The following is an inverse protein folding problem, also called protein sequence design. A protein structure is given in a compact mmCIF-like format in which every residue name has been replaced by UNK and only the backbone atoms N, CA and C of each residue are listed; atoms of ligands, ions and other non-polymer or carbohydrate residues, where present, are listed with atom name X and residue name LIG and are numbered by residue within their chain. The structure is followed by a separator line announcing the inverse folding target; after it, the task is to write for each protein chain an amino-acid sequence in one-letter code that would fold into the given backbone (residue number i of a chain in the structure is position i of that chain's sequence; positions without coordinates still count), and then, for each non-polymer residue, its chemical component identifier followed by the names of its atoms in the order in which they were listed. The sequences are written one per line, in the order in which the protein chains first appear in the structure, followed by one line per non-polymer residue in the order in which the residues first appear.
data_IF_824799636207
#
_entry.id   IF_824799636207
#
_cell.length_a   1.000
_cell.length_b   1.000
_cell.length_c   1.000
_cell.angle_alpha   90.00
_cell.angle_beta   90.00
_cell.angle_gamma   90.00
#
_symmetry.space_group_name_H-M   'P 1'
#
loop_
_entity.id
_entity.type
_entity.pdbx_description
1 polymer ?
#
# COMPACT_ATOMS: atom_id res chain seq x y z
N UNK A 1 27.39 -29.89 4.19
CA UNK A 1 28.41 -28.19 3.62
C UNK A 1 26.78 -27.57 2.89
N UNK A 2 26.22 -27.11 3.56
CA UNK A 2 25.53 -26.16 2.83
C UNK A 2 26.15 -25.57 1.76
N UNK A 3 26.48 -24.75 0.25
CA UNK A 3 27.01 -24.15 -0.38
C UNK A 3 26.67 -22.63 -0.12
N UNK A 4 28.12 -22.29 0.05
CA UNK A 4 27.69 -20.28 -0.17
C UNK A 4 26.94 -19.80 -0.63
N UNK A 5 26.97 -20.41 -1.92
CA UNK A 5 26.44 -19.91 -3.32
C UNK A 5 24.78 -20.16 -2.88
N UNK A 6 24.34 -21.00 -2.29
CA UNK A 6 22.82 -20.75 -1.92
C UNK A 6 22.59 -19.73 -1.10
N UNK A 7 23.22 -19.79 0.65
CA UNK A 7 23.00 -18.98 1.14
C UNK A 7 22.88 -17.46 0.43
N UNK A 8 23.76 -17.21 -0.61
CA UNK A 8 24.34 -16.00 -0.94
C UNK A 8 22.93 -15.32 -2.39
N UNK A 9 22.53 -16.37 -2.66
CA UNK A 9 21.43 -16.34 -3.24
C UNK A 9 19.67 -16.43 -2.79
N UNK A 10 19.65 -16.50 -1.44
CA UNK A 10 18.93 -16.45 -0.48
C UNK A 10 18.94 -14.93 0.16
N UNK A 11 20.11 -14.77 0.27
CA UNK A 11 20.65 -12.89 1.26
C UNK A 11 20.42 -12.04 -0.24
N UNK A 12 20.01 -12.33 -1.36
CA UNK A 12 19.95 -11.03 -2.46
C UNK A 12 19.39 -10.24 -1.77
N UNK A 13 19.42 -8.69 -2.31
CA UNK A 13 18.51 -7.50 -2.12
C UNK A 13 17.09 -7.78 -2.60
N UNK A 14 16.74 -8.19 -3.95
CA UNK A 14 15.63 -8.64 -4.58
C UNK A 14 14.51 -9.33 -3.46
N UNK A 15 15.24 -10.50 -2.94
CA UNK A 15 14.66 -12.07 -2.25
C UNK A 15 14.37 -10.84 -1.14
N UNK A 16 15.36 -9.97 -0.14
CA UNK A 16 15.01 -9.49 0.93
C UNK A 16 14.10 -8.50 1.00
N UNK A 17 13.92 -7.87 -0.12
CA UNK A 17 12.49 -6.91 -0.02
C UNK A 17 11.54 -7.48 -0.54
N UNK A 18 10.78 -8.18 -1.31
CA UNK A 18 10.20 -9.30 -1.41
C UNK A 18 9.66 -9.77 -0.41
N UNK A 19 10.66 -10.81 0.66
CA UNK A 19 10.23 -11.19 1.00
C UNK A 19 9.87 -10.60 2.69
N UNK A 20 10.12 -9.27 3.11
CA UNK A 20 9.51 -8.43 4.02
C UNK A 20 8.17 -8.00 3.54
N UNK A 21 8.17 -7.27 2.32
CA UNK A 21 6.59 -6.88 1.92
C UNK A 21 5.92 -7.79 2.04
N UNK A 22 6.03 -9.24 1.71
CA UNK A 22 4.77 -10.48 1.71
C UNK A 22 4.79 -10.81 3.52
N UNK A 23 5.96 -10.66 4.29
CA UNK A 23 5.57 -10.62 5.51
C UNK A 23 5.12 -9.82 6.24
N UNK A 24 5.07 -8.22 5.66
CA UNK A 24 4.16 -7.30 6.41
C UNK A 24 2.86 -7.14 5.89
N UNK A 25 2.27 -7.10 4.43
CA UNK A 25 1.27 -7.81 3.90
C UNK A 25 0.95 -8.78 5.29
N UNK A 26 1.36 -10.10 5.46
CA UNK A 26 1.15 -10.95 6.28
C UNK A 26 0.03 -10.16 7.40
N UNK A 27 1.19 -9.77 8.12
CA UNK A 27 1.04 -8.88 9.56
C UNK A 27 -0.01 -8.32 9.50
N UNK A 28 -0.16 -7.55 8.56
CA UNK A 28 -0.89 -6.41 8.68
C UNK A 28 -2.40 -7.35 8.57
N UNK A 29 -3.20 -8.22 7.67
CA UNK A 29 -4.04 -8.70 7.42
C UNK A 29 -4.49 -9.52 8.38
N UNK A 30 -3.79 -9.70 9.05
CA UNK A 30 -3.65 -10.34 10.43
C UNK A 30 -4.31 -9.56 11.74
N UNK A 31 -3.52 -8.70 12.21
CA UNK A 31 -3.96 -7.58 12.66
C UNK A 31 -5.84 -6.92 12.18
N UNK A 32 -5.81 -6.61 11.23
CA UNK A 32 -6.99 -6.32 10.78
C UNK A 32 -8.02 -7.53 11.16
N UNK A 33 -7.83 -8.50 10.65
CA UNK A 33 -8.49 -9.61 10.92
C UNK A 33 -8.65 -9.85 12.50
N UNK A 34 -7.76 -9.80 13.12
CA UNK A 34 -7.87 -9.62 14.89
C UNK A 34 -8.62 -8.41 15.42
N UNK A 35 -9.11 -7.42 14.24
CA UNK A 35 -9.50 -6.46 14.80
C UNK A 35 -11.18 -6.20 14.16
N UNK A 36 -11.29 -7.50 13.76
CA UNK A 36 -12.78 -7.50 13.10
C UNK A 36 -13.28 -6.79 11.67
N UNK A 37 -11.81 -6.27 11.01
CA UNK A 37 -11.97 -5.69 9.34
C UNK A 37 -11.45 -6.49 8.81
N UNK A 38 -12.20 -6.48 7.72
CA UNK A 38 -11.76 -6.73 6.10
C UNK A 38 -10.89 -6.37 5.19
N UNK A 39 -9.77 -6.04 5.09
CA UNK A 39 -9.33 -5.28 4.68
C UNK A 39 -7.76 -5.59 3.92
N UNK A 40 -7.51 -5.70 2.78
CA UNK A 40 -6.14 -5.96 2.14
C UNK A 40 -5.06 -4.68 2.31
N UNK A 41 -3.61 -5.02 2.01
CA UNK A 41 -2.95 -3.83 1.91
C UNK A 41 -3.02 -3.02 1.02
N UNK A 42 -3.31 -3.66 0.01
CA UNK A 42 -3.61 -2.94 -1.99
C UNK A 42 -4.63 -2.19 -1.43
N UNK A 43 -6.45 -2.39 -0.79
CA UNK A 43 -7.08 -1.60 -0.56
C UNK A 43 -6.43 -0.53 0.28
N UNK A 44 -5.80 -0.84 1.09
CA UNK A 44 -5.83 0.23 2.67
C UNK A 44 -5.02 1.54 1.24
N UNK A 45 -3.68 0.99 0.63
CA UNK A 45 -2.98 1.80 0.01
C UNK A 45 -3.69 2.97 -0.89
N UNK A 46 -4.85 2.37 -1.63
CA UNK A 46 -5.89 2.85 -2.39
C UNK A 46 -7.15 4.18 -1.40
N UNK A 47 -6.50 3.69 -0.23
CA UNK A 47 -7.50 4.29 0.31
C UNK A 47 -6.89 5.49 1.11
N UNK A 48 -5.88 5.35 1.10
CA UNK A 48 -4.99 6.37 1.67
C UNK A 48 -4.86 8.02 0.83
N UNK A 49 -4.57 7.60 -0.08
CA UNK A 49 -4.66 9.00 -1.57
C UNK A 49 -5.63 9.84 -0.99
N UNK A 50 -6.98 9.02 -1.62
CA UNK A 50 -8.16 9.41 -1.62
C UNK A 50 -8.69 10.08 -0.39
N UNK A 51 -8.47 9.44 1.01
CA UNK A 51 -8.37 10.07 2.08
C UNK A 51 -7.73 11.48 2.47
N UNK A 52 -6.77 11.90 1.85
CA UNK A 52 -6.08 12.69 2.21
C UNK A 52 -6.25 13.91 0.82
N UNK A 53 -6.67 13.35 0.03
CA UNK A 53 -7.32 14.29 -1.53
C UNK A 53 -8.17 15.09 -1.33
N UNK A 54 -8.85 14.02 -0.88
CA UNK A 54 -10.50 14.26 -1.28
C UNK A 54 -11.07 13.40 -1.85
N UNK A 55 -9.68 13.54 -3.58
CA UNK A 55 -10.85 12.29 -4.28
C UNK A 55 -9.59 11.86 -5.07
N UNK A 56 -9.70 11.46 -5.92
CA UNK A 56 -8.20 11.10 -6.99
C UNK A 56 -8.79 10.19 -8.00
N UNK A 57 -8.25 10.68 -9.28
CA UNK A 57 -7.97 9.85 -10.11
C UNK A 57 -7.56 8.62 -10.68
N UNK A 58 -7.87 7.63 -11.66
CA UNK A 58 -7.52 6.31 -11.51
C UNK A 58 -6.17 6.62 -11.68
N UNK A 59 -5.61 7.70 -12.78
CA UNK A 59 -4.34 8.07 -13.13
C UNK A 59 -3.12 7.82 -11.83
N UNK A 60 -3.84 9.02 -10.78
CA UNK A 60 -3.03 8.99 -9.37
C UNK A 60 -2.88 8.29 -8.74
N UNK A 61 -3.43 7.11 -8.55
CA UNK A 61 -3.98 5.75 -7.55
C UNK A 61 -2.75 5.29 -8.26
N UNK A 62 -2.85 5.06 -9.70
CA UNK A 62 -1.83 3.98 -10.21
C UNK A 62 -0.34 4.92 -9.92
N UNK A 63 0.09 5.53 -10.12
CA UNK A 63 1.14 6.53 -10.02
C UNK A 63 1.76 6.16 -8.76
N UNK A 64 0.92 6.44 -8.07
CA UNK A 64 1.19 6.38 -6.07
C UNK A 64 1.25 5.39 -5.75
N UNK A 65 0.47 4.22 -5.93
CA UNK A 65 0.37 2.73 -5.53
C UNK A 65 1.67 1.99 -6.20
N UNK A 66 2.12 2.49 -7.25
CA UNK A 66 3.55 1.80 -8.24
C UNK A 66 2.38 0.85 -9.09
N UNK A 67 1.36 0.70 -9.27
CA UNK A 67 0.65 -0.45 -9.65
C UNK A 67 -0.19 0.05 -11.42
N UNK A 68 -0.40 -1.51 -12.47
CA UNK A 68 -0.70 -1.01 -13.05
C UNK A 68 -2.26 -0.17 -13.25
N UNK A 69 -2.82 0.18 -14.23
CA UNK A 69 -4.42 0.41 -14.26
C UNK A 69 -5.36 -0.65 -14.08
N UNK A 70 -4.77 -1.53 -14.70
CA UNK A 70 -5.87 -2.60 -14.88
C UNK A 70 -6.11 -3.41 -13.35
N UNK A 71 -5.07 -3.23 -12.67
CA UNK A 71 -4.54 -3.71 -11.14
C UNK A 71 -5.56 -2.67 -10.19
N UNK A 72 -5.53 -1.19 -10.09
CA UNK A 72 -5.87 -0.16 -10.13
C UNK A 72 -7.34 -0.14 -9.91
N UNK A 73 -8.18 -0.70 -11.20
CA UNK A 73 -9.39 -1.01 -11.98
C UNK A 73 -10.17 -1.70 -11.12
N UNK A 74 -9.22 -2.94 -10.74
CA UNK A 74 -9.44 -4.11 -9.64
C UNK A 74 -9.89 -3.95 -8.39
N UNK A 75 -9.05 -3.01 -7.97
CA UNK A 75 -8.60 -2.73 -6.32
C UNK A 75 -9.99 -1.74 -6.19
N UNK A 76 -10.23 -0.72 -6.82
CA UNK A 76 -11.70 0.36 -7.12
C UNK A 76 -12.97 -0.49 -7.11
N UNK A 77 -13.16 -1.30 -7.95
CA UNK A 77 -14.04 -2.40 -8.29
C UNK A 77 -14.15 -2.91 -7.22
N UNK A 78 -13.32 -3.51 -6.50
CA UNK A 78 -14.21 -4.06 -5.38
C UNK A 78 -13.99 -3.61 -3.76
N UNK A 79 -13.67 -2.26 -3.84
CA UNK A 79 -13.86 -1.39 -2.77
C UNK A 79 -15.54 -0.57 -3.30
N UNK A 80 -15.75 -0.20 -4.59
CA UNK A 80 -16.99 0.01 -4.40
C UNK A 80 -17.89 -0.90 -4.64
N UNK A 81 -17.66 -1.94 -4.68
CA UNK A 81 -19.09 -3.20 -4.50
C UNK A 81 -18.78 -3.09 -2.91
N UNK A 82 -18.18 -3.11 -1.79
CA UNK A 82 -18.28 -3.15 -1.05
C UNK A 82 -18.97 -1.76 -0.17
N UNK A 83 -18.99 -0.99 -1.23
CA UNK A 83 -19.81 0.32 -0.98
C UNK A 83 -18.78 1.80 0.07
N UNK A 84 -17.07 1.14 -0.40
CA UNK A 84 -16.45 2.31 0.48
C UNK A 84 -15.93 3.13 -0.07
N UNK A 85 -16.37 3.15 -1.50
CA UNK A 85 -16.04 4.05 -2.79
C UNK A 85 -17.17 4.29 -3.30
N UNK A 86 -16.91 5.67 -4.14
CA UNK A 86 -17.86 5.54 -5.35
C UNK A 86 -17.06 6.29 -6.75
N UNK A 87 -17.34 6.52 -7.71
CA UNK A 87 -16.56 6.82 -9.09
C UNK A 87 -17.51 8.15 -9.22
N UNK A 88 -17.25 9.47 -9.75
CA UNK A 88 -17.95 10.23 -9.98
C UNK A 88 -17.43 10.82 -11.26
N UNK A 89 -17.62 11.47 -12.27
CA UNK A 89 -17.41 11.72 -13.41
C UNK A 89 -16.52 13.30 -12.76
N UNK A 90 -15.60 13.14 -13.89
CA UNK A 90 -14.60 14.43 -13.28
C UNK A 90 -15.34 15.80 -13.78
N UNK A 91 -15.34 17.25 -13.51
CA UNK A 91 -16.11 18.70 -13.72
C UNK A 91 -15.98 18.67 -14.94
N UNK A 92 -14.17 18.64 -15.42
CA UNK A 92 -13.48 19.28 -16.52
C UNK A 92 -13.86 18.67 -17.39
N UNK A 93 -13.32 16.91 -17.43
CA UNK A 93 -13.18 15.81 -18.23
C UNK A 93 -14.49 15.27 -17.88
N UNK A 94 -15.86 14.61 -18.04
CA UNK A 94 -17.05 13.90 -18.02
C UNK A 94 -16.04 12.45 -18.11
N UNK A 95 -15.49 12.52 -18.82
CA UNK A 95 -14.61 10.81 -19.72
C UNK A 95 -13.89 10.32 -18.59
N UNK A 96 -12.67 10.92 -17.51
CA UNK A 96 -12.00 10.98 -16.53
C UNK A 96 -13.27 10.53 -15.21
N UNK A 97 -12.75 9.31 -14.49
CA UNK A 97 -13.86 9.54 -13.53
C UNK A 97 -12.97 9.53 -12.03
N UNK A 98 -13.27 10.37 -10.89
CA UNK A 98 -12.55 10.57 -9.90
C UNK A 98 -13.72 9.86 -9.13
N UNK A 99 -12.41 8.68 -7.74
CA UNK A 99 -12.72 8.34 -6.79
C UNK A 99 -12.96 9.07 -5.43
N UNK A 100 -13.64 8.88 -4.80
CA UNK A 100 -14.19 9.39 -3.69
C UNK A 100 -14.23 8.26 -2.32
N UNK A 101 -14.35 8.58 -1.36
CA UNK A 101 -14.69 7.44 -0.09
C UNK A 101 -16.14 8.25 0.11
N UNK A 102 -17.13 6.76 0.74
CA UNK A 102 -18.39 7.25 0.90
C UNK A 102 -18.28 7.14 2.50
N UNK A 103 -19.28 7.40 2.98
CA UNK A 103 -19.08 7.68 4.47
C UNK A 103 -18.30 6.74 5.25
N UNK A 104 -19.17 4.95 5.32
CA UNK A 104 -18.30 4.16 5.77
C UNK A 104 -17.02 3.97 4.84
N UNK A 105 -16.42 4.34 3.78
CA UNK A 105 -15.01 4.11 3.49
C UNK A 105 -14.40 5.22 4.39
N UNK A 106 -14.60 6.56 4.84
CA UNK A 106 -14.21 6.88 5.88
C UNK A 106 -13.67 6.42 7.37
N UNK A 107 -14.87 6.11 7.43
CA UNK A 107 -14.91 5.03 8.90
C UNK A 107 -14.17 3.85 8.77
N UNK A 108 -14.18 3.21 8.28
CA UNK A 108 -12.87 2.08 8.04
C UNK A 108 -11.19 2.65 7.57
N UNK A 109 -10.98 3.61 6.82
CA UNK A 109 -10.21 4.49 6.84
C UNK A 109 -9.55 4.84 8.76
N UNK A 110 -10.50 5.13 9.34
CA UNK A 110 -10.41 5.67 11.24
C UNK A 110 -9.98 4.51 11.63
N UNK A 111 -10.92 3.13 10.94
CA UNK A 111 -10.67 2.29 12.00
C UNK A 111 -9.76 1.37 11.65
N UNK A 112 -9.00 1.43 10.92
CA UNK A 112 -7.60 0.89 10.19
C UNK A 112 -6.36 1.33 10.73
N UNK A 113 -6.53 2.76 10.58
CA UNK A 113 -5.28 3.36 11.03
C UNK A 113 -4.94 3.18 12.50
N UNK A 114 -5.31 2.99 12.78
CA UNK A 114 -4.52 1.96 14.69
C UNK A 114 -4.15 1.22 14.18
N UNK A 115 -4.42 -0.10 13.21
CA UNK A 115 -4.18 -1.15 12.90
C UNK A 115 -2.82 -1.00 12.07
N UNK A 116 -2.40 -0.06 11.26
CA UNK A 116 -1.56 0.18 10.69
C UNK A 116 -0.58 0.72 11.48
N UNK A 117 -0.32 1.12 12.15
CA UNK A 117 0.45 1.83 13.07
C UNK A 117 0.79 1.26 13.91
N UNK A 118 0.23 -0.05 14.75
CA UNK A 118 0.60 -1.46 15.25
C UNK A 118 1.59 -2.06 14.25
N UNK A 119 1.02 -2.16 13.32
CA UNK A 119 1.96 -3.19 12.65
C UNK A 119 3.09 -2.70 12.37
N UNK A 120 3.19 -1.04 11.96
CA UNK A 120 4.29 -0.23 12.06
C UNK A 120 5.08 -0.33 12.60
N UNK A 121 5.09 -0.08 14.24
CA UNK A 121 5.46 -0.32 15.29
C UNK A 121 6.23 -2.08 15.65
N UNK A 122 5.27 -3.11 15.16
CA UNK A 122 5.84 -4.22 15.33
C UNK A 122 7.20 -4.26 14.14
N UNK A 123 7.07 -3.95 12.89
CA UNK A 123 7.43 -4.07 11.70
C UNK A 123 9.35 -3.04 12.18
N UNK A 124 9.37 -2.35 13.31
CA UNK A 124 10.30 -1.26 13.28
C UNK A 124 10.80 -1.37 14.66
N UNK A 125 10.12 -3.02 15.22
CA UNK A 125 10.78 -3.19 16.82
C UNK A 125 12.40 -3.23 16.70
N UNK A 126 12.98 -2.68 17.87
CA UNK A 126 14.45 -2.91 18.08
C UNK A 126 15.74 -2.25 16.79
N UNK A 127 14.89 -1.66 16.19
CA UNK A 127 15.10 -1.32 15.31
C UNK A 127 15.56 0.77 15.32
N UNK A 128 16.68 0.85 15.44
CA UNK A 128 17.11 2.64 15.58
C UNK A 128 16.14 3.40 14.07
N UNK A 129 15.69 4.49 15.21
CA UNK A 129 14.92 5.44 13.96
C UNK A 129 16.03 6.02 12.68
N UNK A 130 17.28 6.45 13.37
CA UNK A 130 18.59 6.67 12.48
C UNK A 130 19.02 5.47 10.72
N UNK A 131 18.54 4.47 11.50
CA UNK A 131 18.36 3.36 10.47
C UNK A 131 17.25 3.13 9.60
N UNK A 132 16.52 3.63 10.08
CA UNK A 132 14.93 3.41 9.41
C UNK A 132 14.76 4.42 8.19
N UNK A 133 15.58 5.45 8.83
CA UNK A 133 15.49 6.73 7.99
C UNK A 133 16.64 6.47 6.86
N UNK A 134 17.94 6.25 7.07
CA UNK A 134 18.75 5.65 6.19
C UNK A 134 18.04 4.40 5.17
N UNK A 135 17.55 3.70 5.85
CA UNK A 135 16.77 2.37 4.58
C UNK A 135 15.50 3.32 3.89
N UNK A 136 15.01 4.01 4.39
CA UNK A 136 13.88 4.83 3.74
C UNK A 136 14.65 5.99 2.14
N UNK A 137 15.33 6.16 2.64
CA UNK A 137 16.68 6.98 1.56
C UNK A 137 17.20 6.52 1.01
N UNK A 138 17.59 4.51 0.75
CA UNK A 138 18.03 3.58 0.18
C UNK A 138 17.24 3.33 -0.49
N UNK A 139 15.53 3.09 -0.61
CA UNK A 139 14.48 2.90 -0.94
C UNK A 139 14.24 3.80 -1.76
N UNK A 140 13.98 5.07 -1.42
CA UNK A 140 13.50 5.87 -2.55
C UNK A 140 14.99 6.15 -3.11
N UNK A 141 16.01 6.09 -3.13
CA UNK A 141 17.00 5.97 -4.77
C UNK A 141 17.15 4.79 -5.53
N UNK A 142 16.25 3.92 -4.64
CA UNK A 142 16.31 2.63 -5.76
C UNK A 142 14.80 2.93 -6.94
N UNK A 143 13.69 3.42 -6.07
CA UNK A 143 12.48 3.70 -6.83
C UNK A 143 13.11 4.61 -7.81
N UNK A 144 13.83 5.95 -7.56
CA UNK A 144 14.04 7.38 -8.16
C UNK A 144 14.94 6.18 -9.82
N UNK A 145 16.00 5.65 -9.20
CA UNK A 145 17.06 4.49 -10.41
C UNK A 145 16.15 3.99 -11.63
N UNK A 146 14.72 3.40 -11.33
CA UNK A 146 13.88 2.60 -12.17
C UNK A 146 12.71 3.47 -12.56
N UNK A 147 12.47 4.72 -12.45
CA UNK A 147 11.47 5.71 -12.66
C UNK A 147 12.43 6.55 -14.41
N UNK A 148 14.00 6.38 -14.18
CA UNK A 148 14.01 7.17 -14.82
C UNK A 148 15.28 6.71 -16.36
N UNK A 149 14.43 5.57 -16.35
CA UNK A 149 14.70 4.31 -17.63
C UNK A 149 13.95 4.76 -19.25
#
# INVERSE_FOLDING_TARGET
MENKDSLQFHMNMGKLISSVHNMITRRFVQNAHEAGLDISLDQWMVLGPIHYHGDASQKLLSDFCFKDKTSITRIVNTLEKKNLVVRVPDQLDHRVNRVILTTAGKQLFNDVLPIMNKTKKEVSRDIAESDIEIFKDVLTKIISNLENE
#
